data_IF_103345823613
#
_entry.id   IF_103345823613
#
_cell.length_a   1.000
_cell.length_b   1.000
_cell.length_c   1.000
_cell.angle_alpha   90.00
_cell.angle_beta   90.00
_cell.angle_gamma   90.00
#
_symmetry.space_group_name_H-M   'P 1'
#
loop_
_entity.id
_entity.type
_entity.pdbx_description
1 polymer ?
#
# COMPACT_ATOMS: atom_id res chain seq x y z
N UNK A 1 -37.07 -0.44 9.32
CA UNK A 1 -35.88 0.01 8.85
C UNK A 1 -35.27 -1.21 9.25
N UNK A 2 -35.40 -2.09 7.43
CA UNK A 2 -35.15 -3.74 7.80
C UNK A 2 -34.33 -4.04 7.99
N UNK A 3 -34.35 -5.27 9.05
CA UNK A 3 -33.31 -6.64 9.31
C UNK A 3 -32.55 -6.47 7.55
N UNK A 4 -31.60 -7.08 7.42
CA UNK A 4 -30.81 -7.89 6.45
C UNK A 4 -30.74 -9.28 6.60
N UNK A 5 -31.17 -9.52 5.68
CA UNK A 5 -30.71 -11.35 5.74
C UNK A 5 -29.50 -11.55 6.17
N UNK A 6 -28.91 -12.90 6.77
CA UNK A 6 -27.54 -13.25 7.19
C UNK A 6 -26.95 -13.31 5.66
N UNK A 7 -27.53 -14.15 4.74
CA UNK A 7 -26.82 -13.62 3.22
C UNK A 7 -26.24 -12.07 2.73
N UNK A 8 -27.69 -11.30 2.96
CA UNK A 8 -27.23 -10.11 2.62
C UNK A 8 -26.48 -9.19 3.63
N UNK A 9 -26.14 -9.10 4.63
CA UNK A 9 -25.01 -8.98 5.94
C UNK A 9 -23.27 -9.46 5.37
N UNK A 10 -23.85 -10.67 4.80
CA UNK A 10 -21.99 -11.91 4.33
C UNK A 10 -21.95 -10.62 2.94
N UNK A 11 -22.60 -10.76 2.11
CA UNK A 11 -22.21 -9.68 1.14
C UNK A 11 -21.93 -8.17 1.29
N UNK A 12 -22.83 -7.72 2.09
CA UNK A 12 -22.13 -6.54 2.51
C UNK A 12 -20.77 -5.99 3.65
N UNK A 13 -20.73 -7.41 4.41
CA UNK A 13 -19.27 -7.23 4.77
C UNK A 13 -17.90 -7.86 3.42
N UNK A 14 -18.35 -8.52 2.47
CA UNK A 14 -17.64 -8.77 1.61
C UNK A 14 -17.05 -7.74 0.63
N UNK A 15 -18.31 -7.21 0.45
CA UNK A 15 -18.26 -5.52 -0.22
C UNK A 15 -17.23 -4.59 0.04
N UNK A 16 -17.32 -4.40 1.70
CA UNK A 16 -16.84 -3.64 2.39
C UNK A 16 -15.16 -3.62 2.97
N UNK A 17 -15.02 -5.13 2.90
CA UNK A 17 -13.64 -5.86 2.88
C UNK A 17 -13.01 -5.25 1.49
N UNK A 18 -13.45 -5.61 0.56
CA UNK A 18 -12.84 -5.25 -0.78
C UNK A 18 -12.20 -3.45 -0.97
N UNK A 19 -13.49 -2.93 -0.22
CA UNK A 19 -13.58 -1.31 -0.68
C UNK A 19 -12.29 -0.76 0.29
N UNK A 20 -11.90 -1.57 1.50
CA UNK A 20 -11.16 -0.95 3.04
C UNK A 20 -9.69 -1.64 1.88
N UNK A 21 -9.26 -3.01 0.94
CA UNK A 21 -8.11 -3.37 0.38
C UNK A 21 -8.24 -2.59 -0.63
N UNK A 22 -8.69 -1.71 -1.23
CA UNK A 22 -8.90 -1.25 -2.63
C UNK A 22 -8.06 0.24 -1.89
N UNK A 23 -8.83 0.84 -0.77
CA UNK A 23 -8.50 2.10 0.01
C UNK A 23 -6.98 2.26 0.76
N UNK A 24 -6.64 0.78 0.99
CA UNK A 24 -5.33 0.71 1.63
C UNK A 24 -4.25 0.72 0.16
N UNK A 25 -4.34 -0.09 -0.47
CA UNK A 25 -3.68 -0.19 -1.87
C UNK A 25 -3.35 1.19 -2.91
N UNK A 26 -4.26 2.00 -2.63
CA UNK A 26 -4.18 3.31 -3.16
C UNK A 26 -3.34 4.28 -2.31
N UNK A 27 -3.68 4.55 -0.99
CA UNK A 27 -3.11 4.71 -0.09
C UNK A 27 -1.33 4.61 0.04
N UNK A 28 -1.05 3.28 0.22
CA UNK A 28 0.22 3.02 -0.59
C UNK A 28 0.64 3.42 -1.77
N UNK A 29 0.22 3.36 -3.08
CA UNK A 29 0.70 3.55 -3.76
C UNK A 29 0.67 5.01 -4.18
N UNK A 30 0.38 6.25 -3.20
CA UNK A 30 0.36 7.33 -2.97
C UNK A 30 1.65 8.02 -2.36
N UNK A 31 1.43 6.92 -1.26
CA UNK A 31 3.02 6.95 -0.15
C UNK A 31 4.18 6.79 -1.31
N UNK A 32 4.14 5.62 -1.82
CA UNK A 32 5.42 5.23 -2.43
C UNK A 32 5.94 6.81 -4.07
N UNK A 33 4.72 6.81 -4.68
CA UNK A 33 4.85 7.94 -5.46
C UNK A 33 5.22 8.87 -5.09
N UNK A 34 4.93 9.71 -4.17
CA UNK A 34 5.43 11.21 -3.43
C UNK A 34 7.00 10.66 -2.99
N UNK A 35 7.09 9.62 -2.40
CA UNK A 35 8.30 8.80 -1.55
C UNK A 35 9.52 8.90 -3.03
N UNK A 36 9.43 8.18 -4.24
CA UNK A 36 10.05 8.10 -4.93
C UNK A 36 10.44 9.33 -5.90
N UNK A 37 9.19 9.99 -5.90
CA UNK A 37 9.21 11.75 -6.56
C UNK A 37 10.33 12.28 -5.54
N UNK A 38 10.18 12.41 -4.65
CA UNK A 38 11.06 13.25 -3.63
C UNK A 38 12.74 13.23 -3.80
N UNK A 39 12.79 11.45 -4.06
CA UNK A 39 14.22 10.85 -3.85
C UNK A 39 14.86 10.65 -5.54
N UNK A 40 13.66 11.01 -6.38
CA UNK A 40 14.72 10.53 -7.45
C UNK A 40 13.86 11.35 -9.10
N UNK A 41 13.65 12.15 -8.80
CA UNK A 41 12.72 13.44 -10.04
C UNK A 41 12.80 14.71 -9.47
N UNK A 42 12.78 15.30 -10.57
CA UNK A 42 12.82 17.06 -10.60
C UNK A 42 13.96 17.32 -11.47
N UNK A 43 15.40 16.27 -11.70
CA UNK A 43 16.46 17.41 -12.54
C UNK A 43 16.13 17.99 -14.31
N UNK A 44 14.93 16.62 -14.31
CA UNK A 44 14.79 16.69 -16.39
C UNK A 44 13.61 17.19 -16.22
N UNK A 45 13.16 18.34 -15.30
CA UNK A 45 12.17 19.31 -15.58
C UNK A 45 10.55 18.17 -16.03
N UNK A 46 10.26 18.27 -17.16
CA UNK A 46 8.70 18.08 -17.30
C UNK A 46 8.71 16.18 -17.64
N UNK A 47 9.77 15.54 -18.06
CA UNK A 47 9.93 14.47 -18.10
C UNK A 47 11.20 13.51 -17.54
N UNK A 48 11.48 12.58 -17.44
CA UNK A 48 11.84 11.43 -16.69
C UNK A 48 13.24 10.91 -17.04
N UNK A 49 13.80 11.30 -17.20
CA UNK A 49 15.35 10.96 -18.17
C UNK A 49 15.52 9.43 -17.64
N UNK A 50 16.47 8.68 -18.01
CA UNK A 50 17.07 7.59 -17.93
C UNK A 50 17.37 7.31 -16.55
N UNK A 51 18.29 8.14 -16.01
CA UNK A 51 18.84 7.97 -14.85
C UNK A 51 17.57 7.96 -13.20
N UNK A 52 16.84 9.00 -14.32
CA UNK A 52 15.72 9.15 -12.63
C UNK A 52 14.94 7.92 -12.90
N UNK A 53 14.29 6.84 -14.05
CA UNK A 53 13.56 6.05 -14.29
C UNK A 53 14.47 4.87 -13.66
N UNK A 54 15.93 5.15 -13.59
CA UNK A 54 16.38 3.46 -12.84
C UNK A 54 16.40 3.81 -11.56
N UNK A 55 16.46 5.56 -11.21
CA UNK A 55 16.54 5.48 -9.97
C UNK A 55 15.15 4.87 -8.89
N UNK A 56 13.45 5.41 -9.78
CA UNK A 56 12.49 5.34 -9.63
C UNK A 56 12.06 3.65 -9.03
N UNK A 57 13.13 2.96 -10.45
CA UNK A 57 12.61 1.28 -10.61
C UNK A 57 13.61 0.70 -9.31
N UNK A 58 14.49 0.89 -8.50
CA UNK A 58 15.22 0.81 -7.59
C UNK A 58 14.44 1.42 -6.24
N UNK A 59 14.04 2.62 -6.23
CA UNK A 59 13.03 3.35 -5.14
C UNK A 59 11.59 2.48 -5.12
N UNK A 60 11.18 1.81 -5.83
CA UNK A 60 9.53 0.97 -5.83
C UNK A 60 10.16 -0.30 -5.29
N UNK A 61 11.15 -0.70 -5.28
CA UNK A 61 11.42 -2.32 -5.26
C UNK A 61 11.69 -2.25 -3.48
N UNK A 62 12.86 -1.59 -3.27
CA UNK A 62 13.21 -0.72 -1.80
C UNK A 62 12.05 -0.78 -0.97
N UNK A 63 10.92 0.14 -1.39
CA UNK A 63 9.86 0.66 -0.61
C UNK A 63 9.03 -0.52 -0.24
N UNK A 64 8.46 -1.00 -1.46
CA UNK A 64 8.12 -2.81 -1.17
C UNK A 64 8.58 -3.75 -0.33
N UNK A 65 10.13 -3.72 -0.44
CA UNK A 65 10.51 -4.46 0.65
C UNK A 65 11.12 -4.32 1.89
N UNK A 66 10.81 -2.97 2.20
CA UNK A 66 10.60 -2.36 3.73
C UNK A 66 9.50 -2.58 4.40
N UNK A 67 8.54 -2.16 3.41
CA UNK A 67 6.72 -3.05 3.79
C UNK A 67 6.77 -3.77 3.98
N UNK A 68 7.48 -4.69 3.87
CA UNK A 68 7.05 -6.46 3.45
C UNK A 68 7.59 -6.70 4.72
N UNK A 69 8.77 -6.22 4.85
CA UNK A 69 9.73 -6.77 6.71
C UNK A 69 8.75 -5.89 7.75
N UNK A 70 8.37 -4.70 7.40
CA UNK A 70 8.26 -4.26 8.36
C UNK A 70 6.86 -4.49 8.79
N UNK A 71 5.84 -5.34 7.82
CA UNK A 71 4.59 -5.78 8.48
C UNK A 71 4.81 -7.15 8.75
N UNK A 72 5.81 -7.85 8.21
CA UNK A 72 6.38 -9.08 8.96
C UNK A 72 6.70 -8.79 10.34
N UNK A 73 7.42 -8.09 10.47
CA UNK A 73 7.37 -7.79 12.25
C UNK A 73 6.46 -7.00 13.03
N UNK A 74 5.34 -6.76 12.47
CA UNK A 74 4.44 -6.25 12.96
C UNK A 74 3.38 -7.09 13.36
N UNK A 75 3.10 -8.19 12.76
CA UNK A 75 2.81 -9.68 12.67
C UNK A 75 3.46 -10.62 13.81
N UNK A 76 4.48 -10.53 13.86
CA UNK A 76 5.39 -11.53 14.59
C UNK A 76 5.54 -10.60 16.28
N UNK A 77 5.28 -9.31 16.26
CA UNK A 77 4.65 -8.86 18.10
C UNK A 77 3.32 -8.96 17.59
N UNK A 78 2.44 -8.57 17.27
CA UNK A 78 0.88 -9.30 17.42
C UNK A 78 0.84 -10.94 17.91
N UNK A 79 1.44 -11.40 17.30
CA UNK A 79 1.24 -12.98 18.30
C UNK A 79 1.89 -13.16 19.29
N UNK A 80 3.21 -12.42 19.24
CA UNK A 80 3.45 -12.29 20.77
C UNK A 80 3.27 -12.11 21.79
N UNK A 81 2.63 -11.20 21.61
CA UNK A 81 1.86 -10.50 22.57
C UNK A 81 0.74 -11.32 23.43
N UNK A 82 0.30 -12.23 22.79
CA UNK A 82 -0.87 -13.35 22.64
C UNK A 82 -0.47 -14.26 23.63
N UNK A 83 0.76 -14.46 24.36
CA UNK A 83 1.47 -15.38 24.86
C UNK A 83 1.77 -14.87 26.18
#
# INVERSE_FOLDING_TARGET
MNQLTAEQRQAVLQQAQQEANQRIMQDMIQKMVKTCFTKCAGTSGDRLDSREQSCIASCQDQYLETRDQVQKSLQQRQSNGMN
#
